data_IF_942029490687
#
_entry.id   IF_942029490687
#
_cell.length_a   1.000
_cell.length_b   1.000
_cell.length_c   1.000
_cell.angle_alpha   90.00
_cell.angle_beta   90.00
_cell.angle_gamma   90.00
#
_symmetry.space_group_name_H-M   'P 1'
#
loop_
_entity.id
_entity.type
_entity.pdbx_description
1 polymer ?
#
# COMPACT_ATOMS: atom_id res chain seq x y z
N UNK A 1 -20.67 2.83 12.73
CA UNK A 1 -21.04 1.51 13.00
C UNK A 1 -19.67 0.80 13.50
N UNK A 2 -19.57 0.88 14.82
CA UNK A 2 -18.11 0.49 14.67
C UNK A 2 -18.42 -1.31 15.00
N UNK A 3 -17.60 -2.25 14.52
CA UNK A 3 -17.66 -3.87 15.12
C UNK A 3 -16.63 -3.96 15.31
N UNK A 4 -16.89 -4.42 17.07
CA UNK A 4 -15.48 -5.24 17.89
C UNK A 4 -15.35 -6.58 17.57
N UNK A 5 -14.62 -6.72 17.23
CA UNK A 5 -14.41 -8.23 16.69
C UNK A 5 -13.18 -8.86 17.57
N UNK A 6 -13.40 -9.67 18.72
CA UNK A 6 -13.15 -10.78 19.21
C UNK A 6 -12.30 -11.99 18.70
N UNK A 7 -11.45 -11.78 18.81
CA UNK A 7 -10.62 -13.66 18.39
C UNK A 7 -11.35 -14.77 18.01
N UNK A 8 -10.94 -15.53 17.29
CA UNK A 8 -10.49 -16.46 17.39
C UNK A 8 -11.41 -17.49 15.52
N UNK A 9 -10.90 -16.85 14.73
CA UNK A 9 -11.07 -17.91 13.36
C UNK A 9 -9.96 -17.49 12.15
N UNK A 10 -8.98 -18.33 12.04
CA UNK A 10 -7.91 -17.77 10.87
C UNK A 10 -8.74 -17.14 9.40
N UNK A 11 -9.24 -15.89 9.59
CA UNK A 11 -9.20 -15.13 8.35
C UNK A 11 -8.59 -15.74 7.19
N UNK A 12 -9.66 -16.40 5.88
CA UNK A 12 -9.20 -16.66 5.01
C UNK A 12 -8.51 -14.93 4.66
N UNK A 13 -7.28 -15.10 4.34
CA UNK A 13 -6.57 -14.21 3.38
C UNK A 13 -7.56 -13.48 2.37
N UNK A 14 -8.09 -12.34 2.63
CA UNK A 14 -9.21 -11.79 2.12
C UNK A 14 -8.44 -11.13 0.50
N UNK A 15 -9.27 -11.79 -0.57
CA UNK A 15 -10.00 -11.36 -1.88
C UNK A 15 -10.06 -10.10 -2.11
N UNK A 16 -8.41 -9.60 -3.06
CA UNK A 16 -8.73 -7.82 -3.25
C UNK A 16 -8.52 -7.55 -4.27
N UNK A 17 -9.29 -8.64 -5.45
CA UNK A 17 -9.20 -8.54 -7.25
C UNK A 17 -10.76 -8.21 -7.09
N UNK A 18 -11.23 -6.73 -8.27
CA UNK A 18 -11.99 -6.00 -8.69
C UNK A 18 -11.98 -4.71 -7.74
N UNK A 19 -11.21 -4.57 -6.37
CA UNK A 19 -11.53 -3.59 -5.78
C UNK A 19 -10.01 -2.75 -5.41
N UNK A 20 -10.89 -1.18 -5.09
CA UNK A 20 -9.70 0.09 -4.50
C UNK A 20 -9.52 -0.22 -3.39
N UNK A 21 -7.90 -0.40 -3.01
CA UNK A 21 -7.82 -1.16 -1.44
C UNK A 21 -6.59 -0.40 -1.04
N UNK A 22 -6.84 0.32 0.13
CA UNK A 22 -5.83 1.03 0.97
C UNK A 22 -5.05 0.00 2.06
N UNK A 23 -4.18 0.18 2.28
CA UNK A 23 -3.36 -0.72 2.76
C UNK A 23 -2.21 0.02 3.48
N UNK A 24 -2.42 0.08 5.09
CA UNK A 24 -0.81 0.37 5.72
C UNK A 24 -0.82 -0.87 6.70
N UNK A 25 0.17 -1.56 5.90
CA UNK A 25 0.60 -3.08 6.32
C UNK A 25 1.24 -2.78 7.77
N UNK A 26 1.73 -3.82 8.83
CA UNK A 26 2.03 -3.84 9.56
C UNK A 26 3.34 -3.64 9.59
N UNK A 27 3.87 -2.67 9.85
CA UNK A 27 5.83 -2.65 9.79
C UNK A 27 6.57 -3.57 10.68
N UNK A 28 7.59 -4.28 9.68
CA UNK A 28 8.52 -5.63 10.83
C UNK A 28 8.86 -6.13 10.06
N UNK A 29 9.04 -7.69 9.88
CA UNK A 29 9.19 -8.74 9.39
C UNK A 29 8.60 -9.29 8.38
N UNK A 30 7.00 -9.18 8.61
CA UNK A 30 5.84 -9.44 7.33
C UNK A 30 5.90 -8.39 6.07
N UNK A 31 6.61 -7.46 6.36
CA UNK A 31 6.44 -6.42 5.07
C UNK A 31 7.03 -6.90 3.84
N UNK A 32 7.63 -7.75 3.75
CA UNK A 32 7.83 -7.85 2.31
C UNK A 32 6.93 -8.76 1.76
N UNK A 33 6.37 -9.41 2.89
CA UNK A 33 5.18 -10.51 2.44
C UNK A 33 3.70 -9.74 2.14
N UNK A 34 3.15 -8.55 2.51
CA UNK A 34 2.34 -7.80 2.67
C UNK A 34 2.60 -6.85 1.37
N UNK A 35 3.89 -6.34 0.91
CA UNK A 35 4.11 -5.77 -1.02
C UNK A 35 3.86 -6.91 -1.38
N UNK A 36 4.35 -8.08 -1.24
CA UNK A 36 4.29 -8.97 -2.41
C UNK A 36 2.86 -9.66 -3.06
N UNK A 37 2.21 -9.30 -1.40
CA UNK A 37 0.58 -9.93 -1.73
C UNK A 37 0.07 -8.73 -2.49
N UNK A 38 -0.10 -7.26 -2.23
CA UNK A 38 -0.54 -6.19 -2.89
C UNK A 38 -0.30 -6.09 -4.26
N UNK A 39 1.55 -6.20 -4.77
CA UNK A 39 1.44 -6.45 -6.23
C UNK A 39 0.58 -7.81 -6.30
N UNK A 40 0.96 -8.62 -6.22
CA UNK A 40 -0.04 -9.62 -6.89
C UNK A 40 -1.37 -9.25 -6.98
N UNK A 41 -2.41 -9.15 -6.13
CA UNK A 41 -3.60 -8.89 -6.04
C UNK A 41 -3.56 -7.53 -7.04
N UNK A 42 -3.22 -6.76 -7.24
CA UNK A 42 -3.13 -5.72 -8.14
C UNK A 42 -2.97 -5.87 -9.46
N UNK A 43 -2.87 -7.17 -9.67
CA UNK A 43 -2.63 -7.69 -11.30
C UNK A 43 -3.80 -8.17 -11.71
N UNK A 44 -4.63 -8.19 -10.45
CA UNK A 44 -6.38 -8.96 -11.23
C UNK A 44 -7.02 -7.83 -11.87
N UNK A 45 -7.85 -8.02 -12.97
CA UNK A 45 -8.59 -7.39 -13.77
C UNK A 45 -9.46 -5.93 -12.48
N UNK A 46 -9.29 -4.79 -12.90
CA UNK A 46 -10.16 -3.92 -12.10
C UNK A 46 -9.46 -3.15 -10.64
N UNK A 47 -8.43 -4.05 -10.61
CA UNK A 47 -7.80 -4.14 -9.09
C UNK A 47 -6.86 -3.09 -9.59
N UNK A 48 -6.79 -1.89 -7.92
CA UNK A 48 -5.78 -0.57 -7.40
C UNK A 48 -5.53 -0.83 -5.87
N UNK A 49 -4.55 -1.47 -5.52
CA UNK A 49 -3.36 -1.21 -4.73
C UNK A 49 -2.90 -0.08 -4.31
N UNK A 50 -3.13 0.60 -3.15
CA UNK A 50 -2.20 1.67 -2.41
C UNK A 50 -1.93 1.27 -1.31
N UNK A 51 -0.31 1.60 -0.81
CA UNK A 51 0.01 1.00 0.45
C UNK A 51 0.61 2.51 0.77
N UNK A 52 0.92 2.33 2.54
CA UNK A 52 2.03 3.62 2.91
C UNK A 52 2.84 2.48 3.42
N UNK A 53 4.12 2.52 3.35
CA UNK A 53 5.27 1.96 3.72
C UNK A 53 6.08 2.69 3.98
N UNK A 54 7.07 2.11 4.94
CA UNK A 54 8.50 2.88 5.29
C UNK A 54 9.07 2.99 3.93
N UNK A 55 10.02 4.43 3.15
CA UNK A 55 10.52 4.28 2.00
C UNK A 55 12.21 3.73 2.42
N UNK A 56 12.35 2.56 2.51
CA UNK A 56 13.36 1.49 2.31
C UNK A 56 13.95 1.22 0.87
N UNK A 57 14.19 1.77 0.22
CA UNK A 57 14.38 1.84 -1.37
C UNK A 57 15.51 0.89 -1.83
N UNK A 58 16.16 0.58 -0.64
CA UNK A 58 17.44 -0.33 -0.84
C UNK A 58 17.10 -2.44 -0.12
N UNK A 59 15.73 -2.32 0.10
CA UNK A 59 15.14 -3.47 0.08
C UNK A 59 15.20 -4.78 -0.49
N UNK A 60 15.08 -5.72 -0.58
CA UNK A 60 15.02 -6.90 -1.61
C UNK A 60 13.39 -6.40 -2.12
N UNK A 61 12.84 -6.72 -0.99
CA UNK A 61 10.93 -6.52 -1.36
C UNK A 61 11.16 -5.00 -2.55
N UNK A 62 11.71 -4.28 -2.08
CA UNK A 62 10.99 -2.72 -2.96
C UNK A 62 11.93 -3.03 -4.22
N UNK A 63 12.92 -3.69 -5.30
CA UNK A 63 13.26 -3.96 -5.78
C UNK A 63 12.56 -4.98 -6.88
N UNK A 64 12.47 -6.44 -5.74
CA UNK A 64 11.28 -7.18 -6.52
C UNK A 64 10.21 -6.90 -6.77
N UNK A 65 8.96 -6.27 -5.88
CA UNK A 65 7.78 -5.91 -6.06
C UNK A 65 7.43 -4.22 -6.32
N UNK A 66 8.60 -3.64 -6.27
CA UNK A 66 8.06 -1.85 -6.43
C UNK A 66 8.56 -1.19 -7.56
N UNK A 67 10.10 -1.41 -7.63
CA UNK A 67 11.08 -0.62 -8.67
C UNK A 67 10.66 -1.57 -9.90
N UNK A 68 10.04 -0.53 -10.73
CA UNK A 68 9.68 -0.85 -12.25
C UNK A 68 8.76 -1.34 -12.55
N UNK A 69 7.75 -1.54 -11.01
CA UNK A 69 6.58 -2.72 -11.01
C UNK A 69 5.17 -1.45 -10.82
N UNK A 70 5.70 -0.64 -9.67
CA UNK A 70 4.43 -0.15 -9.20
C UNK A 70 4.28 1.35 -10.63
N UNK A 71 2.76 1.43 -10.49
CA UNK A 71 2.66 2.43 -11.23
C UNK A 71 3.06 3.87 -10.82
N UNK A 72 2.64 4.09 -9.63
CA UNK A 72 3.88 5.06 -8.93
C UNK A 72 4.15 4.76 -7.22
N UNK A 73 5.13 5.62 -7.32
CA UNK A 73 6.05 6.01 -5.96
C UNK A 73 6.30 7.18 -5.43
N UNK A 74 5.36 7.45 -4.20
CA UNK A 74 5.20 8.89 -4.09
C UNK A 74 5.50 9.09 -2.79
N UNK A 75 7.05 9.80 -2.53
CA UNK A 75 7.47 10.10 -1.33
C UNK A 75 7.09 10.71 -0.57
N UNK A 76 6.55 10.98 0.71
CA UNK A 76 5.94 11.85 1.41
C UNK A 76 7.34 12.91 1.97
N UNK A 77 7.02 14.36 2.40
CA UNK A 77 7.93 15.58 2.85
C UNK A 77 7.64 15.18 4.43
N UNK A 78 8.95 14.78 5.00
CA UNK A 78 8.71 14.93 6.50
C UNK A 78 8.76 13.57 7.00
N UNK A 79 8.45 13.22 8.79
CA UNK A 79 8.53 12.02 8.93
C UNK A 79 6.92 12.23 9.66
N UNK A 80 5.84 10.96 9.17
CA UNK A 80 4.38 10.95 9.49
C UNK A 80 4.30 10.56 11.37
N UNK A 81 3.81 11.59 12.04
CA UNK A 81 2.96 10.86 13.25
C UNK A 81 2.05 10.32 12.83
N UNK A 82 2.31 8.90 14.13
CA UNK A 82 0.85 8.01 13.76
C UNK A 82 -0.11 8.60 15.38
N UNK A 83 -1.50 8.12 15.14
CA UNK A 83 -1.99 8.38 16.23
C UNK A 83 -2.70 6.96 16.16
N UNK A 84 -3.02 6.85 17.78
CA UNK A 84 -3.93 5.48 18.07
C UNK A 84 -5.63 6.25 17.96
N UNK A 85 -6.24 5.38 17.79
CA UNK A 85 -7.60 5.09 17.77
C UNK A 85 -8.24 6.37 18.81
N UNK A 86 -7.92 6.71 19.88
CA UNK A 86 -7.90 7.56 20.96
C UNK A 86 -7.63 9.11 20.29
N UNK A 87 -6.74 9.29 19.04
CA UNK A 87 -6.23 10.33 18.64
C UNK A 87 -4.82 10.71 19.63
N UNK A 88 -4.41 9.75 20.89
CA UNK A 88 -3.11 9.85 20.60
C UNK A 88 -2.00 9.93 20.30
N UNK A 89 -0.91 10.87 19.65
CA UNK A 89 -0.28 11.06 18.71
C UNK A 89 0.83 10.91 19.41
N UNK A 90 2.42 9.35 18.98
CA UNK A 90 3.49 9.12 19.32
C UNK A 90 4.12 10.33 18.51
N UNK A 91 5.49 10.23 18.69
CA UNK A 91 6.60 10.55 17.87
C UNK A 91 6.72 10.67 16.35
N UNK A 92 7.34 11.31 15.62
CA UNK A 92 7.05 11.05 14.02
C UNK A 92 8.07 9.91 14.01
N UNK A 93 7.42 9.13 13.17
CA UNK A 93 8.31 7.76 12.59
C UNK A 93 9.56 8.03 12.54
N UNK A 94 10.29 6.99 12.79
CA UNK A 94 12.15 7.00 12.68
C UNK A 94 12.20 6.77 11.21
N UNK A 95 11.64 6.65 10.54
CA UNK A 95 11.93 6.26 9.26
C UNK A 95 10.95 6.82 8.00
N UNK A 96 11.62 6.88 7.34
CA UNK A 96 10.83 7.69 5.80
C UNK A 96 10.02 6.84 5.36
N UNK A 97 8.43 7.42 4.93
CA UNK A 97 7.28 7.05 3.98
C UNK A 97 7.23 6.95 2.62
N UNK A 98 6.38 5.89 1.90
CA UNK A 98 6.27 6.09 0.82
C UNK A 98 4.63 5.53 0.55
N UNK A 99 4.00 6.30 -0.60
CA UNK A 99 2.83 5.37 -0.84
C UNK A 99 3.00 4.92 -2.21
N UNK A 100 2.72 3.86 -1.92
CA UNK A 100 2.97 2.92 -3.40
C UNK A 100 1.84 2.40 -4.09
N UNK A 101 1.35 2.81 -5.09
CA UNK A 101 0.43 2.41 -6.08
C UNK A 101 0.42 1.36 -6.79
N UNK A 102 -0.07 0.24 -6.89
CA UNK A 102 0.01 -0.55 -7.79
C UNK A 102 -1.73 -0.31 -8.85
N UNK A 103 -1.67 -0.32 -10.44
CA UNK A 103 -2.76 -0.50 -10.80
C UNK A 103 -3.07 -1.61 -11.52
N UNK A 104 -4.17 -1.80 -11.79
CA UNK A 104 -4.61 -3.54 -12.82
C UNK A 104 -3.97 -2.59 -14.33
N UNK A 105 -3.39 -3.27 -14.88
CA UNK A 105 -3.12 -3.41 -16.30
C UNK A 105 -4.16 -2.11 -17.62
N UNK A 106 -5.22 -3.08 -16.89
CA UNK A 106 -6.38 -2.24 -17.73
C UNK A 106 -6.54 -0.89 -17.12
N UNK A 107 -6.33 -0.73 -16.12
CA UNK A 107 -6.58 1.05 -15.51
C UNK A 107 -5.57 1.41 -15.61
N UNK A 108 -4.35 1.30 -16.42
CA UNK A 108 -2.93 1.73 -16.67
C UNK A 108 -3.39 2.66 -18.45
N UNK A 109 -4.62 2.41 -19.09
CA UNK A 109 -4.61 2.95 -20.39
C UNK A 109 -5.86 4.19 -20.44
N UNK A 110 -6.15 4.42 -19.01
CA UNK A 110 -7.63 5.40 -18.91
C UNK A 110 -6.49 6.77 -19.80
N UNK A 111 -6.17 7.03 -20.22
CA UNK A 111 -5.06 8.15 -20.87
C UNK A 111 -5.92 9.28 -20.04
N UNK A 112 -5.25 9.87 -19.91
CA UNK A 112 -5.46 11.66 -19.34
C UNK A 112 -5.49 12.11 -20.89
N UNK A 113 -7.13 12.48 -21.04
CA UNK A 113 -6.72 13.53 -22.54
C UNK A 113 -6.16 14.45 -22.37
N UNK A 114 -5.13 14.60 -22.88
CA UNK A 114 -3.97 15.84 -22.62
C UNK A 114 -4.49 16.26 -23.37
N UNK A 115 -4.27 17.81 -22.92
CA UNK A 115 -4.74 18.93 -23.57
C UNK A 115 -3.05 19.76 -24.12
N UNK A 116 -3.11 19.95 -25.53
CA UNK A 116 -1.58 20.37 -26.01
C UNK A 116 -2.50 21.64 -26.47
N UNK A 117 -1.73 22.86 -26.01
CA UNK A 117 -1.81 23.83 -26.48
C UNK A 117 -1.47 23.45 -27.54
#
# INVERSE_FOLDING_TARGET
MRETLHAGRRRPKARLGGYRVFCNPPYGRAIADWVRKGYEESRKPGTTVVMLIPSRTDTAYFHDWIFGKASEVRFLRGRLKFTDEDGNGEDAAPFPSAVIVWRSPESTGREFATWHI
#
